data_IF_369808101350
#
_entry.id   IF_369808101350
#
_cell.length_a   1.000
_cell.length_b   1.000
_cell.length_c   1.000
_cell.angle_alpha   90.00
_cell.angle_beta   90.00
_cell.angle_gamma   90.00
#
_symmetry.space_group_name_H-M   'P 1'
#
loop_
_entity.id
_entity.type
_entity.pdbx_description
1 polymer ?
#
# COMPACT_ATOMS: atom_id res chain seq x y z
N UNK A 1 6.18 2.57 -6.98
CA UNK A 1 6.21 1.27 -8.00
C UNK A 1 7.51 0.80 -7.99
N UNK A 2 7.68 -0.75 -7.84
CA UNK A 2 8.46 -1.66 -7.20
C UNK A 2 9.72 -1.31 -8.84
N UNK A 3 10.03 -0.72 -9.52
CA UNK A 3 10.90 -0.48 -10.59
C UNK A 3 12.25 0.50 -10.40
N UNK A 4 12.36 0.30 -9.07
CA UNK A 4 13.97 0.50 -8.70
C UNK A 4 14.89 -0.17 -7.37
N UNK A 5 15.60 -0.98 -8.18
CA UNK A 5 16.31 -1.71 -7.26
C UNK A 5 17.69 -1.40 -6.82
N UNK A 6 18.37 0.04 -6.80
CA UNK A 6 19.19 0.64 -6.77
C UNK A 6 18.84 2.03 -6.26
N UNK A 7 20.07 2.35 -5.00
CA UNK A 7 19.92 3.43 -4.55
C UNK A 7 20.71 4.19 -5.03
N UNK A 8 20.77 5.47 -5.04
CA UNK A 8 21.93 6.60 -6.15
C UNK A 8 22.22 7.53 -4.55
N UNK A 9 23.36 7.65 -4.11
CA UNK A 9 23.60 8.60 -3.55
C UNK A 9 24.19 9.70 -4.04
N UNK A 10 24.74 10.89 -3.07
CA UNK A 10 24.45 12.22 -3.70
C UNK A 10 26.03 12.38 -4.04
N UNK A 11 27.09 11.27 -3.91
CA UNK A 11 27.98 11.16 -4.94
C UNK A 11 27.82 10.72 -6.14
N UNK A 12 26.86 10.30 -6.53
CA UNK A 12 26.60 9.20 -7.90
C UNK A 12 27.11 7.70 -7.65
N UNK A 13 27.11 7.64 -6.33
CA UNK A 13 27.85 6.16 -6.35
C UNK A 13 26.14 5.09 -6.34
N UNK A 14 26.16 4.33 -6.68
CA UNK A 14 24.79 3.00 -6.91
C UNK A 14 25.31 2.04 -6.01
N UNK A 15 24.65 1.23 -5.68
CA UNK A 15 24.13 0.36 -4.51
C UNK A 15 22.64 -0.54 -4.68
N UNK A 16 22.66 -2.14 -5.20
CA UNK A 16 21.77 -2.62 -5.18
C UNK A 16 20.95 -2.81 -3.70
N UNK A 17 19.67 -2.37 -4.12
CA UNK A 17 18.49 -2.49 -3.05
C UNK A 17 17.72 -4.28 -3.22
N UNK A 18 17.61 -4.94 -1.72
CA UNK A 18 16.76 -5.74 -1.65
C UNK A 18 15.96 -5.28 -0.85
N UNK A 19 14.95 -5.42 -2.04
CA UNK A 19 13.06 -4.98 -1.34
C UNK A 19 12.62 -5.95 -0.97
N UNK A 20 12.02 -5.79 0.15
CA UNK A 20 11.19 -6.96 0.38
C UNK A 20 9.75 -6.18 1.04
N UNK A 21 8.45 -6.97 0.21
CA UNK A 21 7.00 -6.14 1.15
C UNK A 21 6.92 -7.21 2.09
N UNK A 22 6.06 -6.86 3.67
CA UNK A 22 5.71 -7.62 4.30
C UNK A 22 4.53 -6.95 4.45
N UNK A 23 3.53 -8.15 5.11
CA UNK A 23 2.15 -7.40 5.51
C UNK A 23 2.27 -6.54 6.41
N UNK A 24 0.88 -5.55 6.95
CA UNK A 24 1.01 -5.04 7.62
C UNK A 24 0.74 -5.22 9.07
N UNK A 25 1.86 -4.29 9.79
CA UNK A 25 1.98 -5.28 11.24
C UNK A 25 0.92 -5.10 11.87
N UNK A 26 0.69 -6.11 12.95
CA UNK A 26 -0.42 -5.96 13.87
C UNK A 26 -0.01 -6.13 15.07
N UNK A 27 -0.43 -5.86 16.24
CA UNK A 27 -0.01 -6.45 17.64
C UNK A 27 -0.96 -7.74 18.05
N UNK A 28 -0.54 -8.48 18.32
CA UNK A 28 -1.01 -9.89 19.08
C UNK A 28 -2.02 -10.03 19.79
N UNK A 29 -2.85 -9.04 20.51
CA UNK A 29 -4.17 -8.96 20.57
C UNK A 29 -5.36 -8.23 20.14
N UNK A 30 -4.87 -7.74 18.62
CA UNK A 30 -5.76 -6.88 18.07
C UNK A 30 -6.22 -7.66 16.97
N UNK A 31 -7.33 -7.12 16.32
CA UNK A 31 -7.61 -7.14 14.76
C UNK A 31 -6.74 -6.91 14.15
N UNK A 32 -6.34 -7.81 12.82
CA UNK A 32 -5.27 -7.78 11.74
C UNK A 32 -6.07 -7.08 10.58
N UNK A 33 -6.01 -5.70 10.82
CA UNK A 33 -7.05 -4.51 9.73
C UNK A 33 -6.10 -3.96 9.00
N UNK A 34 -6.41 -4.03 7.66
CA UNK A 34 -5.95 -3.24 6.52
C UNK A 34 -6.85 -2.47 5.82
N UNK A 35 -6.30 -1.24 5.52
CA UNK A 35 -7.11 0.00 4.56
C UNK A 35 -6.97 -0.37 3.25
N UNK A 36 -8.06 -0.40 2.17
CA UNK A 36 -7.98 -0.60 0.95
C UNK A 36 -8.37 0.44 0.59
N UNK A 37 -7.66 1.15 -0.30
CA UNK A 37 -7.68 1.89 -1.19
C UNK A 37 -7.16 1.96 -2.29
N UNK A 38 -8.03 2.19 -3.21
CA UNK A 38 -8.22 2.32 -4.94
C UNK A 38 -8.60 3.34 -5.77
N UNK A 39 -7.98 2.65 -7.18
CA UNK A 39 -8.74 3.75 -8.37
C UNK A 39 -9.96 3.04 -8.93
N UNK A 40 -11.06 3.30 -9.09
CA UNK A 40 -12.22 2.96 -9.54
C UNK A 40 -12.77 3.52 -11.00
N UNK A 41 -13.32 2.23 -11.75
CA UNK A 41 -13.84 2.81 -13.38
C UNK A 41 -14.91 2.89 -13.38
N UNK A 42 -15.24 4.34 -13.91
CA UNK A 42 -16.83 4.79 -13.69
C UNK A 42 -17.13 4.85 -14.98
N UNK A 43 -18.26 4.62 -15.58
CA UNK A 43 -18.62 4.64 -16.69
C UNK A 43 -19.67 5.81 -16.70
N UNK A 44 -19.58 7.09 -17.59
CA UNK A 44 -20.73 8.08 -18.18
C UNK A 44 -21.64 7.40 -18.86
N UNK A 45 -22.97 7.39 -18.39
CA UNK A 45 -24.22 6.78 -18.93
C UNK A 45 -24.53 8.03 -19.99
N UNK A 46 -24.26 7.79 -21.53
CA UNK A 46 -24.45 8.56 -22.91
C UNK A 46 -25.86 7.67 -23.48
N UNK A 47 -25.35 6.81 -24.22
CA UNK A 47 -26.17 6.21 -25.28
C UNK A 47 -25.85 4.45 -24.79
N UNK A 48 -27.02 3.55 -25.35
CA UNK A 48 -26.65 2.29 -24.98
C UNK A 48 -25.71 1.80 -25.24
N UNK A 49 -25.63 2.42 -26.51
CA UNK A 49 -24.31 1.40 -27.09
C UNK A 49 -23.18 1.65 -26.15
N UNK A 50 -23.30 3.08 -26.07
CA UNK A 50 -21.83 3.28 -25.09
C UNK A 50 -21.44 2.42 -23.69
N UNK A 51 -22.66 2.68 -23.24
CA UNK A 51 -22.88 1.85 -22.13
C UNK A 51 -22.38 0.07 -22.51
N UNK A 52 -23.01 -0.40 -23.15
CA UNK A 52 -22.42 -1.71 -23.47
C UNK A 52 -21.26 -1.97 -24.16
N UNK A 53 -20.70 -0.92 -24.70
CA UNK A 53 -19.05 -1.04 -25.07
C UNK A 53 -18.17 -1.05 -23.87
N UNK A 54 -18.59 0.29 -22.81
CA UNK A 54 -18.22 0.04 -21.29
C UNK A 54 -17.99 -1.02 -20.64
N UNK A 55 -19.08 -1.83 -21.06
CA UNK A 55 -19.34 -3.00 -19.82
C UNK A 55 -18.63 -4.11 -20.53
N UNK A 56 -18.64 -4.22 -21.75
CA UNK A 56 -17.44 -4.88 -22.82
C UNK A 56 -15.95 -4.85 -22.58
N UNK A 57 -15.41 -3.38 -22.35
CA UNK A 57 -14.09 -3.10 -22.24
C UNK A 57 -13.88 -3.59 -20.40
N UNK A 58 -14.81 -3.31 -19.82
CA UNK A 58 -14.66 -3.68 -18.19
C UNK A 58 -14.87 -5.22 -18.01
N UNK A 59 -15.44 -5.93 -18.95
CA UNK A 59 -15.49 -7.47 -18.55
C UNK A 59 -13.89 -7.93 -19.27
N UNK A 60 -13.79 -7.14 -20.26
CA UNK A 60 -12.46 -7.66 -20.84
C UNK A 60 -11.31 -7.74 -20.43
N UNK A 61 -10.99 -6.14 -19.21
CA UNK A 61 -10.12 -5.66 -18.87
C UNK A 61 -9.95 -6.56 -17.57
N UNK A 62 -11.09 -7.05 -16.87
CA UNK A 62 -11.02 -7.69 -15.59
C UNK A 62 -11.18 -9.33 -15.58
N UNK A 63 -10.80 -9.72 -16.93
CA UNK A 63 -10.44 -11.29 -17.73
C UNK A 63 -9.26 -11.13 -16.65
N UNK A 64 -9.05 -12.62 -16.23
CA UNK A 64 -7.85 -13.04 -15.30
C UNK A 64 -6.42 -12.98 -15.68
N UNK A 65 -6.49 -13.22 -16.89
CA UNK A 65 -5.49 -13.52 -17.63
C UNK A 65 -5.08 -11.71 -17.89
N UNK A 66 -5.75 -11.09 -18.58
CA UNK A 66 -5.12 -9.12 -18.44
C UNK A 66 -5.15 -8.73 -17.06
N UNK A 67 -6.17 -9.31 -16.26
CA UNK A 67 -5.74 -8.63 -15.14
C UNK A 67 -4.82 -8.64 -14.13
N UNK A 68 -3.80 -10.02 -14.61
CA UNK A 68 -2.43 -10.60 -13.83
C UNK A 68 -1.79 -9.68 -14.45
N UNK A 69 -1.63 -9.65 -16.27
CA UNK A 69 -0.71 -8.44 -16.66
C UNK A 69 -0.77 -6.85 -16.28
N UNK A 70 -1.94 -6.35 -15.82
CA UNK A 70 -2.12 -5.35 -16.13
C UNK A 70 -1.21 -5.17 -14.33
N UNK A 71 -2.34 -5.86 -13.22
CA UNK A 71 -1.43 -5.60 -11.84
C UNK A 71 -0.11 -5.92 -12.02
N UNK A 72 0.56 -6.83 -12.74
CA UNK A 72 2.26 -7.14 -12.51
C UNK A 72 2.88 -6.00 -12.61
N UNK A 73 2.21 -5.10 -13.87
CA UNK A 73 2.96 -4.06 -14.42
C UNK A 73 2.55 -2.46 -13.60
N UNK A 74 1.46 -2.66 -12.68
CA UNK A 74 0.94 -1.42 -11.67
C UNK A 74 1.40 -2.25 -10.11
N UNK A 75 1.66 -2.90 -9.68
CA UNK A 75 1.34 -2.95 -8.42
C UNK A 75 0.58 -3.17 -7.60
N UNK A 76 -0.88 -2.98 -8.50
CA UNK A 76 -2.49 -3.26 -7.82
C UNK A 76 -2.33 -4.50 -7.79
N UNK A 77 -3.76 -4.60 -6.71
CA UNK A 77 -4.43 -5.92 -6.76
C UNK A 77 -5.12 -6.41 -7.71
N UNK A 78 -5.29 -7.69 -7.77
CA UNK A 78 -6.30 -8.04 -8.86
C UNK A 78 -7.64 -8.27 -8.32
N UNK A 79 -8.77 -7.50 -9.31
CA UNK A 79 -9.98 -7.49 -9.33
C UNK A 79 -10.96 -8.43 -8.85
N UNK A 80 -10.12 -10.05 -9.60
CA UNK A 80 -11.16 -11.04 -9.28
C UNK A 80 -9.74 -12.30 -8.42
N UNK A 81 -11.07 -13.09 -8.09
CA UNK A 81 -10.50 -14.35 -7.26
C UNK A 81 -9.95 -14.78 -8.42
N UNK A 82 -9.84 -15.27 -9.25
CA UNK A 82 -9.54 -16.06 -10.28
C UNK A 82 -8.20 -15.67 -10.89
N UNK A 83 -8.10 -14.36 -11.12
CA UNK A 83 -6.64 -13.45 -10.97
C UNK A 83 -5.97 -13.45 -9.72
N UNK A 84 -6.21 -13.56 -8.61
CA UNK A 84 -5.75 -13.64 -7.92
C UNK A 84 -5.26 -14.69 -6.93
N UNK A 85 -5.96 -16.30 -7.69
CA UNK A 85 -5.48 -17.54 -7.30
C UNK A 85 -4.58 -17.93 -8.12
N UNK A 86 -4.69 -17.07 -9.33
CA UNK A 86 -3.61 -18.02 -10.64
C UNK A 86 -1.76 -16.91 -10.45
N UNK A 87 -1.52 -15.80 -9.51
CA UNK A 87 -0.78 -14.98 -9.27
C UNK A 87 0.61 -15.75 -8.86
N UNK A 88 0.35 -16.81 -8.05
CA UNK A 88 1.39 -17.83 -7.75
C UNK A 88 2.06 -18.00 -8.80
N UNK A 89 1.44 -18.73 -10.21
CA UNK A 89 1.86 -19.00 -11.28
C UNK A 89 2.21 -18.02 -12.39
N UNK A 90 1.89 -16.56 -12.05
CA UNK A 90 2.48 -16.09 -13.33
C UNK A 90 4.31 -15.83 -12.99
N UNK A 91 4.61 -16.27 -14.58
CA UNK A 91 6.17 -16.07 -14.69
C UNK A 91 6.25 -14.71 -15.86
N UNK A 92 5.56 -13.82 -15.86
CA UNK A 92 6.08 -12.31 -16.78
C UNK A 92 5.81 -11.12 -16.03
N UNK A 93 6.61 -11.47 -14.35
CA UNK A 93 6.91 -9.69 -13.70
C UNK A 93 7.78 -9.22 -14.47
N UNK A 94 7.80 -7.85 -14.56
CA UNK A 94 8.70 -6.94 -14.35
C UNK A 94 9.76 -7.43 -13.43
N UNK A 95 11.34 -6.91 -13.73
CA UNK A 95 12.31 -6.92 -12.90
C UNK A 95 11.94 -5.77 -11.70
N UNK A 96 12.14 -5.72 -10.93
CA UNK A 96 13.07 -7.15 -10.17
C UNK A 96 11.73 -8.21 -9.75
N UNK A 97 11.59 -8.96 -10.25
CA UNK A 97 10.84 -10.74 -10.38
C UNK A 97 10.69 -10.67 -8.53
N UNK A 98 11.22 -10.51 -8.13
CA UNK A 98 11.34 -10.71 -6.51
C UNK A 98 10.63 -9.96 -5.63
N UNK A 99 10.47 -8.87 -5.72
CA UNK A 99 9.96 -7.75 -5.06
C UNK A 99 8.22 -8.02 -5.41
N UNK A 100 7.51 -8.35 -6.69
CA UNK A 100 6.83 -8.60 -6.96
C UNK A 100 6.31 -9.87 -6.20
N UNK A 101 7.26 -11.02 -6.31
CA UNK A 101 6.78 -11.82 -5.58
C UNK A 101 6.40 -11.79 -4.02
N UNK A 102 7.58 -11.11 -3.42
CA UNK A 102 7.45 -10.70 -2.00
C UNK A 102 5.63 -9.82 -1.72
N UNK A 103 5.76 -9.07 -3.10
CA UNK A 103 4.21 -7.98 -2.89
C UNK A 103 2.81 -8.92 -2.91
N UNK A 104 2.95 -10.24 -3.64
CA UNK A 104 1.72 -10.48 -4.01
C UNK A 104 1.54 -11.84 -2.70
N UNK A 105 2.76 -12.09 -2.08
CA UNK A 105 3.14 -13.24 -0.92
C UNK A 105 2.42 -12.76 -0.17
N UNK A 106 2.93 -11.21 0.19
CA UNK A 106 1.97 -10.26 1.48
C UNK A 106 0.48 -9.73 0.90
N UNK A 107 0.12 -9.55 0.07
CA UNK A 107 -1.24 -9.17 -0.55
C UNK A 107 -1.84 -10.93 -0.10
N UNK A 108 -1.71 -11.77 -0.57
CA UNK A 108 -2.12 -12.92 -0.49
C UNK A 108 -2.63 -13.11 1.41
N UNK A 109 -1.53 -13.29 2.26
CA UNK A 109 -1.46 -13.11 3.42
C UNK A 109 -2.26 -12.01 4.20
N UNK A 110 -2.60 -10.98 3.48
CA UNK A 110 -3.60 -10.09 4.05
C UNK A 110 -5.07 -10.28 3.68
N UNK A 111 -4.69 -10.96 2.30
CA UNK A 111 -6.64 -10.82 1.85
C UNK A 111 -7.20 -12.40 3.10
N UNK A 112 -6.37 -13.36 3.46
CA UNK A 112 -6.57 -14.05 4.08
C UNK A 112 -6.75 -13.86 5.63
N UNK A 113 -5.84 -13.23 6.24
CA UNK A 113 -5.83 -12.87 7.77
C UNK A 113 -6.01 -12.01 7.92
N UNK A 114 -6.80 -10.50 7.36
CA UNK A 114 -7.03 -8.61 7.36
C UNK A 114 -8.53 -8.67 6.94
N UNK A 115 -8.93 -8.07 8.42
CA UNK A 115 -10.18 -7.40 7.84
C UNK A 115 -9.61 -6.41 6.82
N UNK A 116 -10.52 -5.96 5.90
CA UNK A 116 -10.33 -4.93 4.97
C UNK A 116 -11.23 -3.97 5.75
N UNK A 117 -10.75 -2.30 5.96
CA UNK A 117 -11.43 -1.27 6.08
C UNK A 117 -11.77 -0.20 5.54
N UNK A 118 -12.81 -0.03 4.91
CA UNK A 118 -12.64 1.70 4.83
C UNK A 118 -11.85 2.79 5.21
N UNK A 119 -11.56 3.67 4.61
CA UNK A 119 -11.50 5.07 5.47
C UNK A 119 -12.70 5.24 5.75
N UNK A 120 -12.20 6.06 6.99
CA UNK A 120 -13.97 6.89 8.13
C UNK A 120 -14.20 8.05 7.36
N UNK A 121 -15.60 8.16 7.27
CA UNK A 121 -16.33 8.87 6.08
C UNK A 121 -16.73 10.03 7.29
N UNK A 122 -16.08 11.23 7.78
CA UNK A 122 -17.02 11.88 8.84
C UNK A 122 -16.42 13.27 8.24
N UNK A 123 -17.00 14.58 8.40
CA UNK A 123 -16.22 15.96 8.10
C UNK A 123 -15.32 16.25 9.45
N UNK A 124 -14.42 17.14 7.91
CA UNK A 124 -13.36 17.01 8.77
C UNK A 124 -11.93 15.93 9.00
N UNK A 125 -12.30 14.80 8.32
CA UNK A 125 -11.53 13.73 8.17
C UNK A 125 -10.02 13.71 7.98
N UNK A 126 -9.90 14.51 6.34
CA UNK A 126 -8.54 14.93 6.27
C UNK A 126 -7.84 15.73 7.11
N UNK A 127 -9.01 16.50 7.10
CA UNK A 127 -8.04 17.90 7.89
C UNK A 127 -7.68 17.14 9.27
N UNK A 128 -7.71 16.17 9.98
CA UNK A 128 -7.07 15.52 11.23
C UNK A 128 -6.20 14.75 10.55
N UNK A 129 -6.49 13.94 9.48
CA UNK A 129 -5.22 13.43 9.13
C UNK A 129 -4.03 14.04 8.60
N UNK A 130 -4.03 14.76 8.05
CA UNK A 130 -3.11 15.75 7.76
C UNK A 130 -2.32 16.28 8.87
N UNK A 131 -2.83 17.16 9.86
CA UNK A 131 -2.11 17.17 11.64
C UNK A 131 -1.74 15.91 12.37
N UNK A 132 -2.21 14.77 12.16
CA UNK A 132 -1.13 13.31 12.39
C UNK A 132 -0.28 12.91 11.27
N UNK A 133 -0.40 13.25 10.07
CA UNK A 133 0.75 12.96 9.23
C UNK A 133 1.71 14.23 9.41
N UNK A 134 1.37 15.16 9.84
CA UNK A 134 2.03 16.53 10.06
C UNK A 134 3.35 16.25 11.08
N UNK A 135 2.53 16.02 12.09
CA UNK A 135 3.01 15.54 13.48
C UNK A 135 3.94 14.25 13.34
N UNK A 136 3.84 12.87 12.70
CA UNK A 136 4.55 12.53 12.41
C UNK A 136 5.69 12.84 11.88
N UNK A 137 5.59 13.58 10.78
CA UNK A 137 6.97 13.59 10.02
C UNK A 137 7.79 14.75 10.86
N UNK A 138 7.95 15.37 11.84
CA UNK A 138 8.15 16.20 12.80
C UNK A 138 8.54 15.06 13.61
N UNK A 139 7.90 14.12 14.21
CA UNK A 139 8.55 13.61 15.17
C UNK A 139 10.19 12.82 14.16
N UNK A 140 9.56 11.99 13.23
CA UNK A 140 10.52 11.19 12.75
C UNK A 140 11.67 12.10 12.10
N UNK A 141 11.67 13.56 12.34
CA UNK A 141 13.22 14.38 12.13
C UNK A 141 13.69 14.53 13.47
N UNK A 142 12.61 14.67 14.56
CA UNK A 142 13.30 15.39 16.12
C UNK A 142 14.06 13.79 16.77
N UNK A 143 13.32 12.86 16.74
CA UNK A 143 13.48 11.97 17.54
C UNK A 143 14.56 11.25 17.47
N UNK A 144 15.56 11.32 16.53
CA UNK A 144 16.78 10.53 15.97
C UNK A 144 17.64 11.53 16.70
N UNK A 145 17.32 12.54 16.00
CA UNK A 145 18.66 13.61 16.82
C UNK A 145 18.23 13.51 18.53
N UNK A 146 17.70 13.17 18.97
CA UNK A 146 17.27 13.48 20.83
C UNK A 146 17.75 12.36 21.32
N UNK A 147 17.61 11.04 20.71
CA UNK A 147 18.35 9.80 20.99
C UNK A 147 19.64 9.98 20.48
N UNK A 148 20.30 10.63 19.63
CA UNK A 148 21.46 10.94 19.57
C UNK A 148 22.47 11.75 20.59
N UNK A 149 21.39 12.65 21.09
CA UNK A 149 21.91 13.14 21.99
C UNK A 149 21.73 12.55 23.54
N UNK A 150 21.64 11.52 23.72
CA UNK A 150 21.57 10.52 24.54
C UNK A 150 19.83 10.98 25.49
N UNK A 151 19.32 11.38 25.02
CA UNK A 151 17.53 11.14 25.94
C UNK A 151 17.27 9.79 25.87
N UNK A 152 16.86 9.54 26.87
CA UNK A 152 15.89 8.29 27.02
C UNK A 152 14.99 7.45 26.05
N UNK A 153 15.25 6.83 25.08
CA UNK A 153 14.25 6.56 24.15
C UNK A 153 13.17 6.06 24.59
N UNK A 154 12.84 5.01 25.76
CA UNK A 154 11.41 5.03 26.36
C UNK A 154 10.41 6.17 26.57
N UNK A 155 11.36 7.01 27.20
CA UNK A 155 10.46 8.64 27.76
C UNK A 155 10.12 9.39 26.34
N UNK A 156 10.94 9.24 25.04
CA UNK A 156 10.78 9.74 23.82
C UNK A 156 9.06 9.11 23.11
N UNK A 157 9.43 7.41 23.54
CA UNK A 157 8.35 6.96 23.29
C UNK A 157 7.02 7.16 23.73
N UNK A 158 7.04 7.47 25.11
CA UNK A 158 5.95 7.78 26.06
C UNK A 158 5.19 9.47 25.48
N UNK A 159 6.20 10.17 25.52
CA UNK A 159 5.90 11.45 24.81
C UNK A 159 5.35 11.14 23.48
N UNK A 160 6.03 10.72 22.38
CA UNK A 160 5.29 10.63 21.47
C UNK A 160 3.90 9.73 21.42
N UNK A 161 3.65 9.03 21.90
CA UNK A 161 2.29 8.18 22.24
C UNK A 161 1.26 9.09 22.75
N UNK A 162 1.69 10.14 23.93
CA UNK A 162 0.63 10.83 24.20
C UNK A 162 0.20 11.96 23.23
N UNK A 163 1.65 12.44 22.37
CA UNK A 163 1.46 13.41 21.50
C UNK A 163 0.25 12.65 20.42
N UNK A 164 0.07 11.47 20.23
CA UNK A 164 -1.11 10.60 19.06
C UNK A 164 -1.90 10.68 19.87
N UNK A 165 -2.05 10.41 20.90
CA UNK A 165 -3.35 10.82 21.68
C UNK A 165 -3.97 11.89 21.33
N UNK A 166 -3.55 13.07 21.77
CA UNK A 166 -3.85 14.06 22.06
C UNK A 166 -4.36 15.16 20.67
N UNK A 167 -4.39 14.13 19.22
CA UNK A 167 -4.82 14.75 18.08
C UNK A 167 -6.63 14.21 18.07
N UNK A 168 -6.92 15.23 18.39
CA UNK A 168 -8.72 14.68 18.13
C UNK A 168 -9.62 15.45 17.01
#
# INVERSE_FOLDING_TARGET
MIENDTVTYPDNTQEPMDLHVLPMPKTADADALMTQAGVGLCAYKTTEQKAEAAALFVRWLTEAERNLDFVAHTGYMPVRNGAFDAISDYDNFPAPAAAYESLYAALKTMREDYVPVSEPRFEGYYGKVSVLYDGLRRLQQELPLRAAAGENIDALAEETWDLLCSIH
#
